data_IF_583424685879
#
_entry.id   IF_583424685879
#
_cell.length_a   1.000
_cell.length_b   1.000
_cell.length_c   1.000
_cell.angle_alpha   90.00
_cell.angle_beta   90.00
_cell.angle_gamma   90.00
#
_symmetry.space_group_name_H-M   'P 1'
#
loop_
_entity.id
_entity.type
_entity.pdbx_description
1 polymer ?
#
# COMPACT_ATOMS: atom_id res chain seq x y z
N UNK A 1 -11.03 -8.73 18.92
CA UNK A 1 -10.03 -9.03 18.49
C UNK A 1 -8.80 -7.57 18.01
N UNK A 2 -8.09 -7.41 18.92
CA UNK A 2 -7.54 -5.58 18.35
C UNK A 2 -6.50 -5.15 16.83
N UNK A 3 -7.07 -4.45 16.40
CA UNK A 3 -6.31 -4.30 14.81
C UNK A 3 -5.52 -3.64 15.53
N UNK A 4 -4.06 -3.76 14.72
CA UNK A 4 -2.72 -3.18 15.02
C UNK A 4 -2.65 -1.88 13.49
N UNK A 5 -2.76 -1.94 12.81
CA UNK A 5 -2.88 -1.28 11.31
C UNK A 5 -3.91 -2.15 10.18
N UNK A 6 -4.49 -0.76 9.69
CA UNK A 6 -5.16 -1.11 8.57
C UNK A 6 -4.86 -0.51 7.21
N UNK A 7 -4.55 -1.00 6.15
CA UNK A 7 -4.71 0.31 4.88
C UNK A 7 -5.11 -0.13 3.47
N UNK A 8 -5.41 0.39 2.19
CA UNK A 8 -6.11 0.18 1.03
C UNK A 8 -4.46 -0.03 0.55
N UNK A 9 -4.57 -1.46 -0.08
CA UNK A 9 -3.25 -1.84 -0.95
C UNK A 9 -3.83 -2.95 -2.11
N UNK A 10 -3.06 -2.23 -3.72
CA UNK A 10 -3.76 -2.90 -4.79
C UNK A 10 -2.90 -4.74 -4.03
N UNK A 11 -3.64 -5.54 -4.39
CA UNK A 11 -3.40 -7.24 -4.65
C UNK A 11 -3.89 -7.76 -6.06
N UNK A 12 -2.70 -8.04 -6.26
CA UNK A 12 -2.92 -9.11 -7.19
C UNK A 12 -3.11 -10.81 -7.16
N UNK A 13 -4.45 -10.90 -8.20
CA UNK A 13 -5.34 -11.98 -7.94
C UNK A 13 -4.23 -13.25 -8.88
N UNK A 14 -4.22 -14.63 -8.26
CA UNK A 14 -3.77 -15.56 -8.10
C UNK A 14 -4.06 -16.27 -9.58
N UNK A 15 -5.46 -16.33 -10.24
CA UNK A 15 -6.25 -17.00 -10.90
C UNK A 15 -5.64 -15.78 -12.67
N UNK A 16 -6.48 -14.93 -12.32
CA UNK A 16 -6.80 -13.42 -13.34
C UNK A 16 -5.84 -12.63 -13.28
N UNK A 17 -4.53 -12.46 -12.87
CA UNK A 17 -3.40 -11.73 -12.81
C UNK A 17 -3.76 -10.46 -12.46
N UNK A 18 -5.49 -9.82 -12.22
CA UNK A 18 -5.96 -8.49 -12.13
C UNK A 18 -5.44 -8.17 -10.62
N UNK A 19 -4.98 -6.62 -10.80
CA UNK A 19 -4.72 -5.66 -9.43
C UNK A 19 -6.37 -5.61 -9.24
N UNK A 20 -6.69 -6.00 -8.18
CA UNK A 20 -7.75 -5.02 -6.84
C UNK A 20 -7.52 -4.26 -5.92
N UNK A 21 -8.34 -3.02 -5.36
CA UNK A 21 -8.18 -2.88 -4.00
C UNK A 21 -8.61 -3.77 -3.20
N UNK A 22 -7.77 -3.54 -2.24
CA UNK A 22 -8.48 -4.86 -1.11
C UNK A 22 -7.98 -3.87 0.18
N UNK A 23 -9.08 -4.05 1.43
CA UNK A 23 -8.56 -3.37 2.53
C UNK A 23 -7.71 -4.61 3.27
N UNK A 24 -5.99 -4.04 3.91
CA UNK A 24 -5.33 -5.21 4.41
C UNK A 24 -5.98 -4.55 6.03
N UNK A 25 -6.05 -5.81 6.90
CA UNK A 25 -6.20 -5.69 8.40
C UNK A 25 -4.54 -6.72 8.80
N UNK A 26 -4.04 -6.22 9.99
CA UNK A 26 -3.37 -6.39 10.60
C UNK A 26 -3.26 -6.48 11.79
N UNK A 27 -3.73 -7.76 12.57
CA UNK A 27 -4.29 -8.32 13.72
C UNK A 27 -2.83 -8.13 14.49
N UNK A 28 -2.99 -8.34 16.29
CA UNK A 28 -2.55 -7.94 17.25
C UNK A 28 -1.58 -9.50 17.56
N UNK A 29 -2.27 -10.70 17.03
CA UNK A 29 -2.02 -11.97 16.77
C UNK A 29 -0.96 -12.21 16.02
N UNK A 30 -0.55 -11.68 14.92
CA UNK A 30 0.11 -11.39 13.65
C UNK A 30 -0.72 -12.54 12.54
N UNK A 31 -1.69 -12.33 12.75
CA UNK A 31 -2.91 -12.12 11.40
C UNK A 31 -2.96 -10.64 10.77
N UNK A 32 -2.50 -11.23 9.38
CA UNK A 32 -2.99 -10.54 8.28
C UNK A 32 -3.98 -10.91 7.53
N UNK A 33 -5.21 -10.24 7.39
CA UNK A 33 -7.09 -10.62 6.94
C UNK A 33 -6.39 -9.65 5.74
N UNK A 34 -7.18 -9.95 4.39
CA UNK A 34 -7.75 -8.98 3.68
C UNK A 34 -8.80 -9.17 2.85
N UNK A 35 -9.29 -8.04 2.98
CA UNK A 35 -11.07 -8.00 2.81
C UNK A 35 -11.44 -7.39 1.65
N UNK A 36 -12.82 -7.52 0.96
CA UNK A 36 -12.49 -6.35 0.23
C UNK A 36 -13.19 -5.51 0.39
N UNK A 37 -13.95 -5.12 1.65
CA UNK A 37 -13.90 -3.53 2.02
C UNK A 37 -13.76 -3.38 3.10
N UNK A 38 -13.53 -1.85 3.50
CA UNK A 38 -13.11 -1.61 4.75
C UNK A 38 -14.07 -2.28 5.97
N UNK A 39 -15.17 -2.37 5.40
CA UNK A 39 -16.61 -3.12 6.41
C UNK A 39 -16.10 -4.35 6.94
N UNK A 40 -15.05 -5.03 6.89
CA UNK A 40 -14.69 -6.75 7.02
C UNK A 40 -15.52 -7.67 6.86
N UNK A 41 -16.72 -7.10 6.47
CA UNK A 41 -17.48 -8.43 6.27
C UNK A 41 -17.32 -9.23 5.08
N UNK A 42 -16.52 -8.52 3.97
CA UNK A 42 -16.26 -9.85 3.03
C UNK A 42 -14.99 -9.90 3.00
N UNK A 43 -14.38 -11.32 3.73
CA UNK A 43 -13.22 -12.19 4.67
C UNK A 43 -12.52 -12.84 2.99
N UNK A 44 -11.81 -11.93 2.17
CA UNK A 44 -11.20 -12.70 1.34
C UNK A 44 -10.26 -13.81 1.01
N UNK A 45 -9.27 -13.67 2.47
CA UNK A 45 -8.66 -14.31 3.32
C UNK A 45 -7.99 -14.28 4.27
N UNK A 46 -7.27 -14.86 5.21
CA UNK A 46 -6.55 -14.85 6.05
C UNK A 46 -5.08 -15.33 6.50
N UNK A 47 -4.13 -14.72 6.31
CA UNK A 47 -2.38 -15.61 6.75
C UNK A 47 -1.87 -15.36 7.45
N UNK A 48 -1.38 -15.90 8.53
CA UNK A 48 -0.42 -15.88 9.81
C UNK A 48 0.38 -15.23 9.45
N UNK A 49 1.08 -14.16 9.40
CA UNK A 49 1.92 -13.37 9.42
C UNK A 49 3.64 -13.79 9.87
N UNK A 50 3.38 -14.00 11.20
CA UNK A 50 4.06 -13.92 12.23
C UNK A 50 5.14 -15.58 11.99
N UNK A 51 4.56 -16.15 11.14
CA UNK A 51 5.13 -17.49 10.88
C UNK A 51 5.25 -17.70 9.80
N UNK A 52 4.17 -17.69 8.92
CA UNK A 52 4.22 -17.80 7.64
C UNK A 52 5.09 -16.92 6.31
N UNK A 53 5.06 -15.43 6.56
CA UNK A 53 6.16 -15.03 5.73
C UNK A 53 7.65 -15.02 6.19
N UNK A 54 8.15 -15.87 4.40
CA UNK A 54 9.91 -15.69 4.13
C UNK A 54 10.30 -15.40 3.91
N UNK A 55 10.07 -14.31 2.93
CA UNK A 55 10.71 -13.36 2.11
C UNK A 55 9.88 -11.82 1.83
N UNK A 56 10.26 -10.56 1.72
CA UNK A 56 9.52 -9.86 1.23
C UNK A 56 10.29 -8.95 -0.08
N UNK A 57 10.15 -9.08 -0.60
CA UNK A 57 10.89 -7.85 -1.68
C UNK A 57 10.01 -6.43 -1.85
N UNK A 58 10.93 -5.91 -2.16
CA UNK A 58 10.06 -4.50 -2.75
C UNK A 58 10.36 -3.58 -4.22
N UNK A 59 9.78 -2.50 -4.79
CA UNK A 59 9.95 -2.13 -6.05
C UNK A 59 10.49 -2.89 -7.29
N UNK A 60 12.10 -2.40 -7.61
CA UNK A 60 12.72 -3.04 -8.58
C UNK A 60 13.04 -4.72 -8.53
N UNK A 61 13.37 -5.37 -7.17
CA UNK A 61 13.38 -6.16 -6.30
C UNK A 61 11.91 -7.23 -7.08
N UNK A 62 10.67 -7.04 -7.47
CA UNK A 62 10.09 -7.72 -7.80
C UNK A 62 9.80 -7.80 -9.15
N UNK A 63 10.85 -9.03 -10.01
CA UNK A 63 10.92 -8.95 -11.53
C UNK A 63 9.71 -9.50 -12.03
N UNK A 64 9.13 -10.86 -11.28
CA UNK A 64 8.55 -11.62 -11.76
C UNK A 64 6.86 -10.55 -11.94
N UNK A 65 6.51 -9.49 -11.50
CA UNK A 65 5.43 -9.06 -11.51
C UNK A 65 5.58 -7.66 -12.33
N UNK A 66 4.31 -6.96 -12.78
CA UNK A 66 4.34 -5.69 -13.43
C UNK A 66 3.38 -5.17 -12.49
N UNK A 67 3.32 -3.80 -12.39
CA UNK A 67 2.73 -2.50 -11.33
C UNK A 67 1.28 -2.20 -11.84
N UNK A 68 0.34 -2.11 -11.65
CA UNK A 68 -1.05 -1.91 -12.24
C UNK A 68 -0.93 -0.24 -13.21
N UNK A 69 -1.73 -0.50 -14.32
CA UNK A 69 -1.77 0.55 -15.03
C UNK A 69 -1.79 1.92 -14.33
N UNK A 70 -0.65 2.70 -14.63
CA UNK A 70 -0.35 4.25 -14.14
C UNK A 70 0.25 4.13 -12.78
N UNK A 71 0.63 3.30 -12.28
CA UNK A 71 1.30 3.00 -10.94
C UNK A 71 2.79 2.87 -11.65
N UNK A 72 4.04 3.49 -10.76
CA UNK A 72 5.60 3.04 -10.56
C UNK A 72 5.73 1.44 -10.13
N UNK A 73 6.81 0.96 -10.99
CA UNK A 73 7.59 -0.17 -10.11
C UNK A 73 7.79 0.25 -8.66
N UNK A 74 8.20 1.02 -8.22
CA UNK A 74 9.14 1.49 -7.11
C UNK A 74 7.65 1.19 -5.79
N UNK A 75 6.40 0.63 -6.34
CA UNK A 75 5.23 1.04 -5.28
C UNK A 75 5.04 -0.38 -4.95
N UNK A 76 5.70 -1.60 -6.24
CA UNK A 76 5.28 -2.99 -5.93
C UNK A 76 6.07 -3.79 -4.60
N UNK A 77 5.25 -4.85 -4.03
CA UNK A 77 5.71 -5.61 -3.34
C UNK A 77 5.62 -7.13 -3.33
N UNK A 78 6.65 -8.09 -3.16
CA UNK A 78 5.82 -9.35 -3.25
C UNK A 78 6.76 -9.95 -2.08
N UNK A 79 5.71 -10.37 -1.04
CA UNK A 79 5.42 -10.96 -0.07
C UNK A 79 5.75 -12.57 -0.08
N UNK A 80 6.19 -13.21 -0.23
CA UNK A 80 6.87 -14.70 -0.57
C UNK A 80 6.46 -15.24 1.14
N UNK A 81 5.52 -16.84 1.09
CA UNK A 81 4.68 -17.23 2.22
C UNK A 81 5.63 -18.67 2.21
N UNK A 82 6.02 -18.81 2.83
CA UNK A 82 6.75 -20.20 3.52
C UNK A 82 5.98 -21.42 3.05
N UNK A 83 4.80 -21.54 2.72
CA UNK A 83 3.83 -22.39 1.71
C UNK A 83 4.35 -22.29 0.17
N UNK A 84 5.50 -20.98 0.16
CA UNK A 84 5.92 -21.31 -1.37
C UNK A 84 4.64 -20.35 -2.07
N UNK A 85 3.38 -20.13 -2.00
CA UNK A 85 2.56 -18.85 -2.06
C UNK A 85 3.32 -17.46 -1.98
N UNK A 86 3.09 -16.79 -3.75
CA UNK A 86 3.86 -15.38 -3.08
C UNK A 86 2.09 -14.39 -3.20
N UNK A 87 2.53 -13.63 -2.25
CA UNK A 87 1.14 -12.29 -2.73
C UNK A 87 2.06 -11.44 -3.09
N UNK A 88 1.48 -10.90 -4.49
CA UNK A 88 1.64 -9.51 -4.99
C UNK A 88 1.28 -8.40 -4.61
N UNK A 89 1.47 -7.32 -4.08
CA UNK A 89 0.69 -5.89 -3.23
C UNK A 89 1.54 -4.85 -4.09
N UNK A 90 0.77 -3.88 -4.09
CA UNK A 90 1.22 -2.57 -4.84
C UNK A 90 0.70 -1.36 -3.79
N UNK A 91 1.15 -0.68 -3.47
CA UNK A 91 1.02 0.62 -2.84
C UNK A 91 0.79 1.80 -3.50
N UNK A 92 0.70 2.87 -3.02
CA UNK A 92 0.41 3.90 -3.02
C UNK A 92 1.53 4.94 -3.96
N UNK A 93 3.08 4.86 -2.82
CA UNK A 93 3.43 5.45 -3.04
C UNK A 93 5.27 4.60 -2.64
N UNK A 94 6.38 4.82 -3.04
CA UNK A 94 7.74 3.68 -2.76
C UNK A 94 7.54 4.14 -1.36
N UNK A 95 7.08 4.93 -0.62
CA UNK A 95 7.41 5.25 1.16
C UNK A 95 6.61 4.12 1.98
N UNK A 96 5.25 3.88 1.57
CA UNK A 96 4.51 2.99 1.93
C UNK A 96 4.78 1.68 1.58
N UNK A 97 5.27 1.10 0.47
CA UNK A 97 5.58 0.05 0.25
C UNK A 97 6.73 -0.20 0.97
N UNK A 98 8.04 0.52 1.44
CA UNK A 98 9.06 0.54 2.02
C UNK A 98 8.64 0.60 3.73
N UNK A 99 7.35 1.06 3.59
CA UNK A 99 6.10 0.78 5.09
C UNK A 99 6.16 -0.22 5.64
N UNK A 100 5.31 -1.06 4.20
CA UNK A 100 4.33 -2.25 4.04
C UNK A 100 6.08 -3.54 4.87
N UNK A 101 7.27 -3.42 4.35
CA UNK A 101 8.02 -4.29 4.07
C UNK A 101 8.24 -4.04 5.12
N UNK A 102 8.87 -2.62 5.98
CA UNK A 102 9.90 -3.02 6.99
C UNK A 102 8.80 -3.63 8.43
N UNK A 103 7.37 -3.67 8.18
CA UNK A 103 6.45 -4.38 9.61
C UNK A 103 6.62 -5.74 10.39
N UNK A 104 7.84 -6.26 9.07
CA UNK A 104 7.96 -8.06 9.28
C UNK A 104 9.34 -7.94 10.22
N UNK A 105 10.22 -7.22 9.86
CA UNK A 105 11.53 -6.83 11.04
C UNK A 105 11.31 -6.41 12.12
N UNK A 106 10.40 -5.31 12.79
CA UNK A 106 10.59 -4.62 13.90
C UNK A 106 8.98 -4.25 14.30
N UNK A 107 8.72 -4.73 15.50
CA UNK A 107 7.52 -4.63 16.33
C UNK A 107 8.23 -2.89 16.63
N UNK A 108 7.91 -1.93 15.90
CA UNK A 108 8.37 -0.44 16.64
C UNK A 108 7.60 0.31 15.56
N UNK A 109 6.43 0.65 16.25
CA UNK A 109 6.07 2.19 16.77
C UNK A 109 6.62 3.16 15.93
N UNK A 110 7.15 3.03 14.56
CA UNK A 110 7.35 4.32 14.00
C UNK A 110 7.13 4.01 12.75
N UNK A 111 5.76 4.82 12.16
CA UNK A 111 4.99 4.21 10.83
C UNK A 111 5.02 6.26 10.44
N UNK A 112 5.59 6.26 9.53
CA UNK A 112 5.54 7.66 9.33
C UNK A 112 3.88 8.21 9.24
N UNK A 113 3.55 9.38 9.61
CA UNK A 113 2.21 10.00 9.58
C UNK A 113 1.87 10.05 8.10
N UNK A 114 0.73 10.10 7.50
CA UNK A 114 0.67 9.94 6.28
C UNK A 114 1.70 11.68 6.16
N UNK A 115 2.12 11.50 4.98
CA UNK A 115 2.76 13.03 4.48
C UNK A 115 0.91 13.49 3.57
N UNK A 116 0.70 14.35 4.76
CA UNK A 116 -0.42 15.47 3.84
C UNK A 116 0.43 16.53 3.18
N UNK A 117 0.19 15.68 1.69
CA UNK A 117 0.21 16.79 0.83
C UNK A 117 -0.37 18.31 0.92
N UNK A 118 0.90 19.08 1.42
CA UNK A 118 0.29 20.28 0.94
C UNK A 118 -0.32 20.72 0.04
N UNK A 119 -1.51 21.30 -0.69
CA UNK A 119 -2.08 21.64 -1.71
C UNK A 119 -1.28 22.88 -2.11
N UNK A 120 -0.40 22.67 -2.89
CA UNK A 120 0.56 23.18 -3.26
C UNK A 120 -0.46 25.11 -3.96
N UNK A 121 -0.50 25.84 -3.26
CA UNK A 121 -1.52 27.02 -3.72
C UNK A 121 -0.15 27.42 -4.57
N UNK A 122 -0.85 27.53 -5.31
CA UNK A 122 -0.41 28.17 -6.72
C UNK A 122 -1.08 29.68 -6.29
N UNK A 123 0.32 30.60 -6.00
CA UNK A 123 -0.49 31.91 -5.76
C UNK A 123 -0.99 32.57 -7.00
N UNK A 124 -2.15 33.31 -6.68
CA UNK A 124 -2.75 34.55 -7.44
C UNK A 124 -2.28 34.71 -9.06
N UNK A 125 -3.81 34.32 -9.80
CA UNK A 125 -4.53 35.08 -10.78
C UNK A 125 -4.07 36.78 -10.43
N UNK A 126 -3.83 37.21 -10.37
CA UNK A 126 -4.57 39.25 -10.49
C UNK A 126 -4.05 39.58 -11.66
N UNK A 127 -5.25 39.80 -12.62
CA UNK A 127 -5.81 40.15 -13.34
C UNK A 127 -5.63 41.75 -13.50
N UNK A 128 -4.55 42.56 -14.63
CA UNK A 128 -5.17 43.93 -15.18
C UNK A 128 -5.98 44.73 -14.41
N UNK A 129 -5.06 45.89 -14.21
CA UNK A 129 -5.82 47.09 -13.99
C UNK A 129 -5.04 47.97 -14.76
N UNK A 130 -6.47 48.59 -15.82
CA UNK A 130 -6.67 50.05 -16.75
C UNK A 130 -6.16 50.98 -16.34
N UNK A 131 -5.34 51.28 -16.92
CA UNK A 131 -4.85 52.64 -16.64
C UNK A 131 -5.40 54.04 -17.59
N UNK A 132 -6.53 54.78 -17.07
CA UNK A 132 -7.05 55.59 -18.04
C UNK A 132 -6.12 57.18 -17.92
N UNK A 133 -6.09 57.93 -19.11
CA UNK A 133 -5.38 58.68 -19.32
C UNK A 133 -6.28 60.18 -19.32
N UNK A 134 -5.23 61.31 -18.69
CA UNK A 134 -6.57 62.98 -18.92
C UNK A 134 -5.34 63.67 -18.89
#
# INVERSE_FOLDING_TARGET
MALVRGGWLWRQSSILRRWKRNWFALWLDGTLGYYHDETAQDEEDRVLIHFNVRDIKVGQECHDVQPPEGRSRDGLLTVTLREGSRLHLCAETRDDAMCASTARTKTTTRWCPPTRTRPRMSAATTGRHTQAPA
#
